data_IF_784336631534
#
_entry.id   IF_784336631534
#
_cell.length_a   1.000
_cell.length_b   1.000
_cell.length_c   1.000
_cell.angle_alpha   90.00
_cell.angle_beta   90.00
_cell.angle_gamma   90.00
#
_symmetry.space_group_name_H-M   'P 1'
#
loop_
_entity.id
_entity.type
_entity.pdbx_description
1 polymer ?
#
# COMPACT_ATOMS: atom_id res chain seq x y z
N UNK A 1 -4.56 24.08 9.32
CA UNK A 1 -4.52 23.94 7.33
C UNK A 1 -5.10 22.10 7.14
N UNK A 2 -5.77 21.87 6.86
CA UNK A 2 -6.31 20.29 6.59
C UNK A 2 -5.20 19.70 5.26
N UNK A 3 -4.85 18.53 5.77
CA UNK A 3 -3.56 17.68 5.30
C UNK A 3 -4.93 16.97 4.66
N UNK A 4 -5.76 16.45 4.85
CA UNK A 4 -6.80 15.34 4.46
C UNK A 4 -7.95 16.15 3.71
N UNK A 5 -8.34 15.63 2.66
CA UNK A 5 -9.54 15.89 1.66
C UNK A 5 -10.58 14.98 1.84
N UNK A 6 -11.96 14.27 1.89
CA UNK A 6 -12.53 13.32 1.84
C UNK A 6 -13.69 13.98 0.82
N UNK A 7 -13.67 12.42 -0.20
CA UNK A 7 -14.01 12.66 -1.68
C UNK A 7 -15.20 11.35 -1.54
N UNK A 8 -16.22 11.55 -3.21
CA UNK A 8 -17.09 11.03 -3.04
C UNK A 8 -16.29 8.88 -3.12
N UNK A 9 -16.59 8.31 -2.43
CA UNK A 9 -16.37 6.78 -1.92
C UNK A 9 -16.55 5.76 -3.53
N UNK A 10 -15.90 4.90 -3.72
CA UNK A 10 -15.85 4.11 -4.83
C UNK A 10 -17.15 3.23 -4.46
N UNK A 11 -17.56 3.04 -5.89
CA UNK A 11 -18.97 2.35 -6.25
C UNK A 11 -18.07 0.35 -5.98
N UNK A 12 -18.64 -0.27 -4.79
CA UNK A 12 -18.59 -1.28 -4.07
C UNK A 12 -17.40 -1.53 -3.89
N UNK A 13 -17.03 -0.71 -2.88
CA UNK A 13 -15.69 -0.78 -1.66
C UNK A 13 -16.05 -1.44 -0.82
N UNK A 14 -15.75 -2.62 -0.85
CA UNK A 14 -15.80 -3.55 0.57
C UNK A 14 -14.98 -2.88 1.52
N UNK A 15 -16.00 -2.84 2.91
CA UNK A 15 -15.18 -2.49 3.91
C UNK A 15 -14.62 -3.01 4.74
N UNK A 16 -14.67 -4.33 4.06
CA UNK A 16 -13.83 -5.23 5.34
C UNK A 16 -13.04 -5.95 4.68
N UNK A 17 -11.75 -6.45 4.69
CA UNK A 17 -10.64 -7.83 4.77
C UNK A 17 -10.36 -7.78 5.73
N UNK A 18 -9.89 -9.17 5.94
CA UNK A 18 -9.42 -9.85 7.33
C UNK A 18 -9.04 -11.48 6.46
N UNK A 19 -7.61 -11.68 7.18
CA UNK A 19 -6.85 -12.89 6.62
C UNK A 19 -6.54 -13.90 8.30
N UNK A 20 -6.89 -14.92 8.28
CA UNK A 20 -6.69 -15.71 8.92
C UNK A 20 -5.32 -16.55 8.57
N UNK A 21 -3.69 -16.17 9.62
CA UNK A 21 -2.63 -17.33 8.20
C UNK A 21 -2.15 -18.37 9.29
N UNK A 22 -3.25 -18.38 10.59
CA UNK A 22 -2.77 -19.56 11.43
C UNK A 22 -2.31 -21.16 10.80
N UNK A 23 -3.29 -21.09 9.58
CA UNK A 23 -2.24 -22.60 9.30
C UNK A 23 -0.88 -22.35 8.30
N UNK A 24 -0.94 -21.29 7.57
CA UNK A 24 0.36 -21.00 7.25
C UNK A 24 1.87 -20.92 8.19
N UNK A 25 1.48 -20.40 9.66
CA UNK A 25 2.02 -20.35 10.70
C UNK A 25 2.55 -21.59 11.34
N UNK A 26 1.81 -22.52 11.40
CA UNK A 26 1.32 -23.91 11.99
C UNK A 26 2.18 -24.39 11.27
N UNK A 27 2.23 -24.72 9.92
CA UNK A 27 2.69 -26.01 8.59
C UNK A 27 3.66 -25.62 8.72
N UNK A 28 4.08 -24.25 8.09
CA UNK A 28 5.28 -23.73 7.60
C UNK A 28 5.92 -22.71 8.48
N UNK A 29 5.65 -22.59 9.97
CA UNK A 29 6.46 -21.64 10.68
C UNK A 29 6.75 -20.46 10.07
N UNK A 30 5.95 -19.83 9.29
CA UNK A 30 6.25 -18.52 8.35
C UNK A 30 5.97 -17.51 9.77
N UNK A 31 6.45 -16.24 9.79
CA UNK A 31 5.20 -14.82 10.77
C UNK A 31 6.28 -14.01 9.57
N UNK A 32 5.19 -12.84 10.27
CA UNK A 32 5.82 -11.77 9.43
C UNK A 32 6.98 -11.30 9.84
N UNK A 33 7.96 -11.09 8.79
CA UNK A 33 9.41 -10.26 9.25
C UNK A 33 8.94 -8.91 9.93
N UNK A 34 8.25 -8.42 9.57
CA UNK A 34 8.14 -6.46 9.96
C UNK A 34 6.58 -6.56 10.20
N UNK A 35 6.62 -5.51 11.63
CA UNK A 35 5.09 -5.04 12.26
C UNK A 35 4.52 -3.81 10.83
N UNK A 36 3.72 -3.18 10.77
CA UNK A 36 3.27 -2.39 9.76
C UNK A 36 3.19 -0.92 10.13
N UNK A 37 4.11 -0.08 11.27
CA UNK A 37 4.49 0.92 11.30
C UNK A 37 5.91 0.48 10.53
N UNK A 38 6.62 -0.54 11.34
CA UNK A 38 8.06 -0.46 10.56
C UNK A 38 7.91 -0.48 8.83
N UNK A 39 6.85 -1.42 8.61
CA UNK A 39 7.14 -1.78 7.14
C UNK A 39 6.35 -0.19 6.09
N UNK A 40 5.52 0.67 6.77
CA UNK A 40 4.99 2.00 5.99
C UNK A 40 5.96 3.16 6.19
N UNK A 41 6.94 3.24 7.18
CA UNK A 41 8.31 4.18 7.42
C UNK A 41 9.30 4.05 6.33
N UNK A 42 9.58 2.28 6.15
CA UNK A 42 10.20 1.77 5.31
C UNK A 42 9.53 2.31 3.72
N UNK A 43 8.58 2.23 3.65
CA UNK A 43 7.65 2.10 2.26
C UNK A 43 7.70 4.13 1.95
N UNK A 44 7.39 4.29 2.72
CA UNK A 44 7.56 6.16 2.58
C UNK A 44 9.22 6.54 2.03
N UNK A 45 9.85 5.91 3.01
CA UNK A 45 11.25 6.21 2.36
C UNK A 45 11.61 6.09 1.39
N UNK A 46 11.33 4.74 0.96
CA UNK A 46 11.37 4.35 -0.24
C UNK A 46 11.32 5.17 -1.27
N UNK A 47 9.98 5.34 -1.84
CA UNK A 47 9.16 6.78 -2.09
C UNK A 47 10.15 7.47 -2.59
N UNK A 48 10.35 8.43 -1.80
CA UNK A 48 11.12 9.56 -1.15
C UNK A 48 12.80 9.48 -1.92
N UNK A 49 13.26 8.40 -1.74
CA UNK A 49 14.70 7.84 -2.42
C UNK A 49 14.57 7.92 -3.56
N UNK A 50 13.76 7.59 -4.37
CA UNK A 50 13.44 6.50 -5.80
C UNK A 50 12.89 7.29 -6.33
N UNK A 51 12.67 8.77 -6.73
CA UNK A 51 11.92 9.84 -7.49
C UNK A 51 12.05 9.50 -9.20
N UNK A 52 13.17 9.08 -9.60
CA UNK A 52 13.13 9.06 -11.28
C UNK A 52 12.40 7.55 -11.42
N UNK A 53 12.28 6.59 -10.21
CA UNK A 53 11.24 5.57 -11.01
C UNK A 53 9.97 6.06 -10.64
N UNK A 54 9.63 6.68 -9.97
CA UNK A 54 8.16 7.06 -9.67
C UNK A 54 7.78 8.45 -10.88
N UNK A 55 8.64 8.83 -11.60
CA UNK A 55 8.55 9.81 -12.67
C UNK A 55 8.64 8.94 -13.47
N UNK A 56 9.28 7.71 -14.21
CA UNK A 56 9.08 6.68 -15.02
C UNK A 56 7.72 6.03 -14.78
N UNK A 57 6.98 5.79 -13.86
CA UNK A 57 5.96 5.07 -13.30
C UNK A 57 4.71 5.97 -13.83
N UNK A 58 5.03 7.20 -13.35
CA UNK A 58 3.51 8.08 -13.85
C UNK A 58 3.78 9.02 -15.21
N UNK A 59 5.02 9.72 -15.70
CA UNK A 59 4.96 9.99 -16.65
C UNK A 59 4.26 8.87 -17.82
N UNK A 60 3.44 8.91 -18.46
CA UNK A 60 2.77 7.93 -19.11
C UNK A 60 1.42 7.78 -19.48
N UNK A 61 0.92 7.25 -20.62
CA UNK A 61 -0.78 6.58 -20.80
C UNK A 61 -1.51 6.22 -19.29
N UNK A 62 -0.81 5.85 -18.40
CA UNK A 62 -1.45 5.64 -17.13
C UNK A 62 -1.90 6.80 -16.50
N UNK A 63 -1.54 8.51 -16.33
CA UNK A 63 -2.26 9.29 -16.40
C UNK A 63 -3.37 9.74 -17.51
N UNK A 64 -3.46 9.05 -18.71
CA UNK A 64 -4.72 9.82 -19.86
C UNK A 64 -5.60 8.47 -19.90
N UNK A 65 -5.59 7.63 -18.57
CA UNK A 65 -6.38 6.69 -18.74
C UNK A 65 -7.61 6.63 -17.79
N UNK A 66 -7.40 7.65 -17.40
CA UNK A 66 -9.19 7.87 -16.56
C UNK A 66 -9.34 8.85 -17.30
#
# INVERSE_FOLDING_TARGET
MDLITYVTDRAGHDLRYAIDSSKLQRELGWEPSLQFEEGIEKTVKWYLENQEWLDNITCGEMYNAK
#
